data_IF_077105660171
#
_entry.id   IF_077105660171
#
_cell.length_a   1.000
_cell.length_b   1.000
_cell.length_c   1.000
_cell.angle_alpha   90.00
_cell.angle_beta   90.00
_cell.angle_gamma   90.00
#
_symmetry.space_group_name_H-M   'P 1'
#
loop_
_entity.id
_entity.type
_entity.pdbx_description
1 polymer ?
#
# COMPACT_ATOMS: atom_id res chain seq x y z
N UNK A 1 -2.03 6.18 6.71
CA UNK A 1 -2.49 5.54 5.62
C UNK A 1 -3.78 4.27 5.93
N UNK A 2 -3.21 3.28 6.13
CA UNK A 2 -3.60 1.86 6.30
C UNK A 2 -4.10 1.75 7.72
N UNK A 3 -4.67 2.71 8.72
CA UNK A 3 -4.87 2.79 9.37
C UNK A 3 -6.32 3.10 9.75
N UNK A 4 -6.58 4.73 9.70
CA UNK A 4 -7.31 5.16 9.66
C UNK A 4 -8.97 4.62 9.31
N UNK A 5 -8.80 4.27 8.52
CA UNK A 5 -9.92 3.35 7.61
C UNK A 5 -10.57 2.15 8.56
N UNK A 6 -9.61 1.61 9.36
CA UNK A 6 -10.01 0.44 10.51
C UNK A 6 -10.59 1.32 11.86
N UNK A 7 -10.39 1.95 11.98
CA UNK A 7 -10.74 2.53 13.77
C UNK A 7 -12.48 2.48 13.68
N UNK A 8 -12.85 3.88 12.87
CA UNK A 8 -14.38 3.52 13.02
C UNK A 8 -15.29 2.35 13.05
N UNK A 9 -14.76 1.11 12.51
CA UNK A 9 -15.62 0.06 12.36
C UNK A 9 -15.00 -1.60 12.67
N UNK A 10 -13.47 -1.27 13.84
CA UNK A 10 -12.60 -2.15 14.21
C UNK A 10 -12.49 -1.76 15.65
N UNK A 11 -12.02 -2.75 16.12
CA UNK A 11 -11.09 -2.65 16.97
C UNK A 11 -9.81 -3.07 16.85
N UNK A 12 -8.80 -2.18 16.50
CA UNK A 12 -7.54 -2.16 16.13
C UNK A 12 -6.06 -2.45 17.15
N UNK A 13 -5.55 -3.33 16.53
CA UNK A 13 -4.00 -3.84 17.64
C UNK A 13 -2.81 -4.01 16.63
N UNK A 14 -2.14 -3.28 17.20
CA UNK A 14 -0.89 -2.97 16.32
C UNK A 14 0.24 -3.93 16.51
N UNK A 15 0.82 -4.24 15.84
CA UNK A 15 1.80 -4.91 15.73
C UNK A 15 3.41 -4.11 15.78
N UNK A 16 4.13 -4.59 16.38
CA UNK A 16 5.17 -3.88 16.40
C UNK A 16 6.39 -3.55 15.26
N UNK A 17 7.09 -2.72 15.16
CA UNK A 17 7.87 -3.06 13.64
C UNK A 17 9.84 -2.71 14.82
N UNK A 18 10.40 -3.58 13.84
CA UNK A 18 12.13 -2.91 14.87
C UNK A 18 12.12 -1.71 14.28
N UNK A 19 13.26 -1.56 14.34
CA UNK A 19 14.18 0.15 14.71
C UNK A 19 14.75 0.32 13.05
N UNK A 20 14.64 -0.70 12.48
CA UNK A 20 14.26 -0.53 10.69
C UNK A 20 13.09 -0.28 10.67
N UNK A 21 12.28 -0.16 10.89
CA UNK A 21 10.25 -0.06 10.41
C UNK A 21 9.98 -1.80 9.68
N UNK A 22 10.94 -3.05 10.30
CA UNK A 22 10.12 -3.95 9.88
C UNK A 22 9.38 -4.53 11.13
N UNK A 23 8.41 -5.27 10.33
CA UNK A 23 7.32 -5.86 10.98
C UNK A 23 7.40 -7.15 11.57
N UNK A 24 7.63 -7.02 13.00
CA UNK A 24 7.92 -8.15 14.24
C UNK A 24 6.73 -9.41 13.70
N UNK A 25 7.36 -10.10 13.13
CA UNK A 25 6.29 -10.91 13.08
C UNK A 25 6.20 -12.25 14.19
N UNK A 26 7.14 -12.11 15.24
CA UNK A 26 6.82 -13.30 16.52
C UNK A 26 5.70 -12.35 17.40
N UNK A 27 5.62 -10.66 17.30
CA UNK A 27 4.42 -9.57 17.73
C UNK A 27 2.99 -9.95 16.82
N UNK A 28 3.36 -10.55 15.65
CA UNK A 28 2.13 -10.79 14.83
C UNK A 28 1.67 -11.93 15.51
N UNK A 29 2.43 -13.38 15.52
CA UNK A 29 1.99 -14.28 15.64
C UNK A 29 1.25 -14.74 17.19
N UNK A 30 1.99 -13.64 18.29
CA UNK A 30 1.67 -13.92 19.68
C UNK A 30 0.42 -13.18 19.57
N UNK A 31 0.15 -12.26 18.79
CA UNK A 31 -1.59 -11.38 18.64
C UNK A 31 -2.33 -12.39 19.12
N UNK A 32 -1.87 -12.93 17.07
CA UNK A 32 -3.13 -13.98 16.71
C UNK A 32 -3.34 -15.12 17.64
N UNK A 33 -2.26 -15.78 18.34
CA UNK A 33 -2.70 -16.28 18.82
C UNK A 33 -2.99 -15.98 20.17
N UNK A 34 -3.05 -14.98 20.93
CA UNK A 34 -3.60 -14.14 22.27
C UNK A 34 -5.03 -14.09 22.31
N UNK A 35 -5.79 -13.19 20.72
CA UNK A 35 -6.52 -13.02 20.50
C UNK A 35 -7.42 -14.51 19.56
N UNK A 36 -7.33 -15.30 19.55
CA UNK A 36 -7.58 -16.67 19.07
C UNK A 36 -9.15 -16.37 18.17
N UNK A 37 -8.82 -16.24 17.35
CA UNK A 37 -10.06 -16.41 16.47
C UNK A 37 -10.64 -15.14 16.69
N UNK A 38 -10.78 -13.97 17.10
CA UNK A 38 -11.41 -12.99 17.34
C UNK A 38 -10.96 -11.92 16.40
N UNK A 39 -9.63 -11.98 15.80
CA UNK A 39 -9.68 -11.65 14.93
C UNK A 39 -10.13 -11.84 13.46
N UNK A 40 -10.47 -10.72 12.66
CA UNK A 40 -11.16 -11.26 11.42
C UNK A 40 -10.58 -10.72 10.10
N UNK A 41 -9.48 -9.43 9.90
CA UNK A 41 -9.03 -9.46 9.17
C UNK A 41 -7.10 -8.70 9.90
N UNK A 42 -6.32 -9.74 8.96
CA UNK A 42 -4.80 -8.33 8.96
C UNK A 42 -4.80 -7.70 8.17
N UNK A 43 -4.47 -6.27 8.12
CA UNK A 43 -4.20 -4.96 7.39
C UNK A 43 -2.65 -4.68 7.62
N UNK A 44 -1.94 -4.66 6.43
CA UNK A 44 -0.87 -4.56 6.03
C UNK A 44 -0.17 -4.13 4.65
N UNK A 45 0.90 -3.02 5.02
CA UNK A 45 1.33 -2.33 3.39
C UNK A 45 2.25 -3.41 2.63
N UNK A 46 1.89 -3.48 1.87
CA UNK A 46 2.87 -4.73 1.56
C UNK A 46 4.02 -3.87 0.89
N UNK A 47 4.05 -2.94 0.90
CA UNK A 47 5.71 -1.91 1.26
C UNK A 47 5.73 -0.52 1.61
N UNK A 48 6.73 -0.40 2.45
CA UNK A 48 6.63 0.74 3.58
C UNK A 48 7.01 2.05 2.32
N UNK A 49 5.83 3.20 2.29
CA UNK A 49 6.74 4.44 1.31
C UNK A 49 7.03 5.26 2.93
N UNK A 50 7.74 4.71 3.79
CA UNK A 50 9.10 5.34 4.59
C UNK A 50 10.51 4.56 4.63
N UNK A 51 10.24 3.59 4.83
CA UNK A 51 11.51 2.64 4.48
C UNK A 51 11.80 1.92 3.45
N UNK A 52 11.02 1.78 2.65
CA UNK A 52 10.93 1.25 1.46
C UNK A 52 10.89 -0.17 1.13
N UNK A 53 10.74 -1.32 2.45
CA UNK A 53 10.78 -2.59 3.03
C UNK A 53 9.55 -3.13 2.16
N UNK A 54 9.80 -3.95 1.61
CA UNK A 54 8.41 -4.70 1.13
C UNK A 54 8.52 -5.95 2.28
N UNK A 55 6.83 -5.99 2.33
CA UNK A 55 6.90 -7.10 3.76
C UNK A 55 6.60 -8.82 3.23
N UNK A 56 6.67 -9.91 3.88
CA UNK A 56 6.38 -10.89 3.52
C UNK A 56 4.73 -11.22 3.44
N UNK A 57 3.89 -10.17 2.50
CA UNK A 57 2.87 -11.04 2.03
C UNK A 57 2.35 -11.95 2.70
N UNK A 58 2.88 -13.08 1.44
CA UNK A 58 2.17 -14.48 1.24
C UNK A 58 2.55 -15.25 3.07
N UNK A 59 3.51 -14.95 3.78
CA UNK A 59 3.94 -15.53 4.98
C UNK A 59 2.99 -14.83 5.99
N UNK A 60 2.45 -13.24 5.87
CA UNK A 60 1.61 -12.84 6.61
C UNK A 60 0.07 -13.35 6.49
N UNK A 61 -0.22 -13.66 5.07
CA UNK A 61 -1.45 -14.23 4.74
C UNK A 61 -1.04 -15.66 5.23
N UNK A 62 -0.40 -16.26 5.16
CA UNK A 62 -0.97 -17.99 5.85
C UNK A 62 -1.01 -17.87 7.20
N UNK A 63 -0.44 -17.07 8.05
CA UNK A 63 -0.63 -16.95 9.48
C UNK A 63 -1.61 -16.67 10.04
N UNK A 64 -2.56 -15.26 9.00
CA UNK A 64 -3.60 -15.20 9.21
C UNK A 64 -4.72 -16.09 9.14
N UNK A 65 -4.95 -16.89 7.84
CA UNK A 65 -5.57 -17.68 7.73
C UNK A 65 -5.57 -18.55 8.78
N UNK A 66 -4.30 -19.31 8.85
CA UNK A 66 -4.70 -20.13 10.16
C UNK A 66 -5.21 -20.11 11.46
N UNK A 67 -5.34 -18.93 11.65
CA UNK A 67 -6.13 -18.00 12.66
C UNK A 67 -7.90 -18.15 12.43
N UNK A 68 -7.92 -17.99 10.83
CA UNK A 68 -9.41 -17.72 10.46
C UNK A 68 -9.73 -16.49 10.33
N UNK A 69 -8.13 -15.23 9.82
CA UNK A 69 -8.18 -13.81 9.47
C UNK A 69 -8.21 -14.02 8.22
N UNK A 70 -9.00 -13.36 7.59
CA UNK A 70 -8.00 -12.59 6.14
C UNK A 70 -6.91 -11.68 6.22
N UNK A 71 -6.41 -11.49 4.91
CA UNK A 71 -5.60 -10.49 4.74
C UNK A 71 -5.95 -9.34 3.97
N UNK A 72 -5.31 -8.01 4.35
CA UNK A 72 -5.25 -6.68 3.24
C UNK A 72 -4.34 -6.68 3.34
N UNK A 73 -4.05 -5.72 1.93
CA UNK A 73 -2.79 -5.16 1.64
C UNK A 73 -2.95 -3.97 0.97
N UNK A 74 -2.46 -3.10 1.36
CA UNK A 74 -2.49 -1.94 0.70
C UNK A 74 -0.62 -1.92 0.19
N UNK A 75 -1.25 -2.15 -1.08
CA UNK A 75 -0.49 -2.55 -2.48
C UNK A 75 0.06 -1.14 -2.90
N UNK A 76 -0.07 0.31 -2.74
CA UNK A 76 0.09 1.41 -3.03
C UNK A 76 1.30 1.88 -2.96
N UNK A 77 2.25 1.34 -2.48
CA UNK A 77 4.04 0.85 -2.98
C UNK A 77 4.58 0.05 -3.35
N UNK A 78 3.90 -1.10 -3.29
CA UNK A 78 3.95 -2.40 -4.29
C UNK A 78 3.65 -2.46 -5.34
N UNK A 79 2.50 -2.45 -6.05
CA UNK A 79 2.05 -2.38 -7.34
C UNK A 79 2.68 -1.86 -8.25
N UNK A 80 2.98 -0.65 -8.10
CA UNK A 80 3.85 -0.05 -8.81
C UNK A 80 5.24 -0.18 -9.40
N UNK A 81 5.82 -0.96 -8.15
CA UNK A 81 7.68 -1.11 -8.01
C UNK A 81 8.11 -2.47 -8.29
N UNK A 82 7.15 -3.33 -7.69
CA UNK A 82 7.56 -5.00 -7.75
C UNK A 82 6.32 -5.97 -8.49
N UNK A 83 7.17 -7.01 -9.01
CA UNK A 83 6.00 -8.25 -9.56
C UNK A 83 5.47 -8.50 -7.55
N UNK A 84 4.68 -9.11 -7.90
CA UNK A 84 3.84 -10.17 -6.89
C UNK A 84 2.64 -10.51 -7.54
N UNK A 85 1.70 -12.10 -6.71
CA UNK A 85 0.70 -12.57 -7.28
C UNK A 85 -0.02 -12.75 -5.98
N UNK A 86 -1.37 -12.25 -6.66
CA UNK A 86 -2.34 -11.96 -5.39
C UNK A 86 -2.80 -13.56 -5.13
N UNK A 87 -2.72 -15.08 -5.77
CA UNK A 87 -3.03 -15.90 -6.10
C UNK A 87 -2.41 -17.22 -6.39
N UNK A 88 -1.06 -17.09 -5.87
CA UNK A 88 -0.34 -18.54 -5.41
C UNK A 88 -1.27 -19.50 -5.94
N UNK A 89 -0.30 -20.56 -6.28
CA UNK A 89 -0.53 -22.16 -6.17
C UNK A 89 -0.96 -22.85 -4.67
N UNK A 90 -0.08 -22.03 -4.04
CA UNK A 90 -1.06 -22.36 -2.63
C UNK A 90 -1.71 -21.78 -2.00
N UNK A 91 -3.07 -22.03 -1.60
CA UNK A 91 -4.14 -21.12 -1.40
C UNK A 91 -3.74 -20.21 0.08
N UNK A 92 -3.22 -20.80 1.27
CA UNK A 92 -2.98 -20.15 2.11
C UNK A 92 -2.16 -19.05 2.03
N UNK A 93 -1.60 -19.00 0.66
CA UNK A 93 -0.93 -17.74 0.70
C UNK A 93 -1.49 -16.73 0.17
N UNK A 94 -2.73 -16.85 -0.18
CA UNK A 94 -3.28 -15.99 -1.27
C UNK A 94 -3.73 -14.55 -0.55
N UNK A 95 -3.98 -13.72 -1.24
CA UNK A 95 -3.92 -12.13 -0.48
C UNK A 95 -5.47 -11.89 -1.01
N UNK A 96 -6.35 -11.47 -0.10
CA UNK A 96 -7.76 -11.87 0.08
C UNK A 96 -8.20 -10.29 -0.66
N UNK A 97 -7.64 -9.15 0.29
CA UNK A 97 -7.98 -7.97 -0.65
C UNK A 97 -7.39 -6.70 -0.79
N UNK A 98 -6.63 -6.22 -1.90
CA UNK A 98 -5.90 -5.63 -2.04
C UNK A 98 -6.65 -4.08 -2.31
N UNK A 99 -5.68 -3.09 -2.22
CA UNK A 99 -6.21 -1.42 -2.94
C UNK A 99 -4.58 -1.06 -3.13
N UNK A 100 -4.68 -0.15 -4.31
CA UNK A 100 -3.78 0.76 -4.58
C UNK A 100 -4.59 2.08 -5.12
N UNK A 101 -3.57 2.81 -5.70
CA UNK A 101 -3.75 3.99 -6.16
C UNK A 101 -3.23 4.60 -7.52
N UNK A 102 -3.91 4.80 -8.74
CA UNK A 102 -3.51 4.56 -10.40
C UNK A 102 -2.21 5.67 -10.36
N UNK A 103 -2.59 7.06 -9.60
CA UNK A 103 -1.86 7.98 -9.75
C UNK A 103 -0.10 7.71 -9.22
N UNK A 104 0.19 6.85 -8.63
CA UNK A 104 1.60 5.99 -8.03
C UNK A 104 1.99 4.74 -9.22
N UNK A 105 0.90 4.27 -10.11
CA UNK A 105 1.45 3.88 -11.19
C UNK A 105 1.40 4.90 -12.61
N UNK A 106 1.67 5.90 -12.33
CA UNK A 106 1.66 7.16 -13.59
C UNK A 106 0.34 7.43 -14.08
N UNK A 107 -0.71 6.78 -14.00
CA UNK A 107 -1.80 7.46 -14.57
C UNK A 107 -2.39 8.77 -13.48
N UNK A 108 -2.80 9.29 -14.37
CA UNK A 108 -2.99 11.18 -13.82
C UNK A 108 -4.95 10.60 -13.40
N UNK A 109 -5.38 11.61 -12.86
CA UNK A 109 -7.17 11.76 -12.66
C UNK A 109 -7.31 11.09 -11.50
N UNK A 110 -6.75 10.37 -10.98
CA UNK A 110 -6.83 10.18 -9.49
C UNK A 110 -7.60 8.78 -9.03
N UNK A 111 -7.53 8.03 -9.83
CA UNK A 111 -9.06 6.74 -9.85
C UNK A 111 -7.78 5.82 -8.96
N UNK A 112 -8.80 5.05 -8.06
CA UNK A 112 -8.19 4.18 -6.88
C UNK A 112 -8.87 2.66 -6.86
N UNK A 113 -8.01 1.46 -6.59
CA UNK A 113 -8.68 0.25 -6.78
C UNK A 113 -8.80 -0.38 -6.13
N UNK A 114 -9.78 -0.98 -5.75
CA UNK A 114 -10.37 -2.11 -4.43
C UNK A 114 -10.50 -3.34 -5.20
N UNK A 115 -9.22 -4.86 -5.04
CA UNK A 115 -9.81 -6.03 -5.38
C UNK A 115 -9.83 -6.62 -4.07
N UNK A 116 -11.20 -7.11 -4.13
CA UNK A 116 -11.58 -8.34 -3.20
C UNK A 116 -12.62 -9.57 -3.48
N UNK A 117 -12.58 -10.78 -2.79
CA UNK A 117 -13.42 -11.36 -2.73
C UNK A 117 -14.99 -11.08 -3.63
N UNK A 118 -15.69 -11.84 -4.39
CA UNK A 118 -16.94 -11.72 -5.43
C UNK A 118 -18.11 -11.58 -3.99
N UNK A 119 -17.87 -12.81 -3.54
CA UNK A 119 -18.45 -13.28 -1.69
C UNK A 119 -19.24 -12.32 -1.16
N UNK A 120 -18.21 -11.43 -0.63
CA UNK A 120 -17.61 -10.18 0.36
C UNK A 120 -18.42 -8.94 -0.43
N UNK A 121 -18.02 -8.33 -1.45
CA UNK A 121 -18.41 -7.83 -2.36
C UNK A 121 -19.88 -7.64 -2.58
N UNK A 122 -20.51 -8.70 -2.86
CA UNK A 122 -21.82 -8.94 -2.91
C UNK A 122 -23.12 -9.40 -1.44
N UNK A 123 -22.50 -9.51 -0.50
CA UNK A 123 -23.02 -9.31 0.69
C UNK A 123 -22.94 -7.63 1.92
N UNK A 124 -22.14 -6.81 0.86
CA UNK A 124 -22.04 -5.60 1.12
C UNK A 124 -22.93 -4.72 0.60
N UNK A 125 -23.15 -3.83 1.95
CA UNK A 125 -23.66 -2.29 1.71
C UNK A 125 -23.19 -1.10 1.54
N UNK A 126 -23.37 -0.44 0.32
CA UNK A 126 -23.02 0.69 0.22
C UNK A 126 -22.83 1.45 0.83
N UNK A 127 -21.16 2.08 1.21
CA UNK A 127 -21.29 3.03 1.78
C UNK A 127 -21.30 4.55 1.47
N UNK A 128 -21.28 4.92 0.22
CA UNK A 128 -21.65 5.98 -0.57
C UNK A 128 -23.27 5.89 -1.36
N UNK A 129 -24.23 6.33 -0.68
CA UNK A 129 -25.91 6.41 -1.27
C UNK A 129 -25.65 7.69 -1.97
N UNK A 130 -25.98 7.41 -3.78
CA UNK A 130 -26.42 8.19 -4.48
C UNK A 130 -26.47 7.22 -5.50
N UNK A 131 -26.92 8.63 -6.81
CA UNK A 131 -27.33 8.32 -8.41
C UNK A 131 -26.01 7.28 -8.99
N UNK A 132 -26.52 6.74 -10.07
CA UNK A 132 -25.28 5.53 -10.24
C UNK A 132 -25.20 4.07 -9.77
N UNK A 133 -25.59 4.43 -7.98
CA UNK A 133 -26.08 2.71 -7.60
C UNK A 133 -26.86 2.40 -7.36
N UNK A 134 -27.66 3.30 -7.61
CA UNK A 134 -29.22 2.60 -7.73
C UNK A 134 -29.99 2.11 -8.57
N UNK A 135 -30.80 1.30 -8.87
CA UNK A 135 -31.20 0.51 -9.97
C UNK A 135 -32.92 1.26 -9.58
N UNK A 136 -33.62 1.14 -8.47
CA UNK A 136 -34.99 2.45 -8.34
C UNK A 136 -35.02 2.43 -7.13
N UNK A 137 -35.39 3.66 -6.37
CA UNK A 137 -36.21 4.30 -6.01
C UNK A 137 -36.77 5.07 -5.92
N UNK A 138 -37.52 4.60 -4.53
CA UNK A 138 -39.55 4.85 -4.31
C UNK A 138 -39.54 5.96 -3.04
N UNK A 139 -39.98 6.69 -2.12
CA UNK A 139 -40.62 7.26 -1.48
C UNK A 139 -40.14 5.89 0.06
N UNK A 140 -40.33 4.66 -0.28
CA UNK A 140 -40.48 3.65 0.82
C UNK A 140 -39.58 2.62 0.49
N UNK A 141 -38.96 2.54 0.05
CA UNK A 141 -37.61 1.78 -0.46
C UNK A 141 -36.86 1.71 -1.51
N UNK A 142 -35.32 1.63 -1.62
CA UNK A 142 -34.14 1.44 -2.55
C UNK A 142 -33.86 0.08 -2.73
N UNK A 143 -33.93 -0.17 -4.26
CA UNK A 143 -33.05 -1.50 -4.76
C UNK A 143 -32.05 -0.77 -5.60
N UNK A 144 -30.68 -1.50 -4.44
CA UNK A 144 -29.42 -1.28 -5.17
C UNK A 144 -28.84 -2.18 -6.41
N UNK A 145 -28.09 -1.11 -7.32
CA UNK A 145 -27.42 -2.32 -8.47
C UNK A 145 -26.69 -3.52 -7.75
N UNK A 146 -26.33 -4.40 -8.83
CA UNK A 146 -25.17 -5.00 -8.47
C UNK A 146 -23.94 -4.56 -8.05
N UNK A 147 -22.76 -5.42 -7.57
CA UNK A 147 -21.50 -4.98 -7.78
C UNK A 147 -21.14 -5.22 -8.83
N UNK A 148 -19.93 -4.35 -9.39
CA UNK A 148 -19.19 -3.15 -8.50
C UNK A 148 -20.02 -2.35 -8.59
N UNK A 149 -21.08 -1.65 -9.28
CA UNK A 149 -21.62 -0.69 -9.36
C UNK A 149 -22.22 -0.55 -8.11
N UNK A 150 -22.87 -1.30 -7.22
CA UNK A 150 -23.41 -0.64 -5.86
C UNK A 150 -22.42 0.20 -5.17
N UNK A 151 -21.09 0.22 -5.34
CA UNK A 151 -20.17 0.55 -4.48
C UNK A 151 -19.68 1.96 -5.38
N UNK A 152 -19.73 2.16 -6.21
CA UNK A 152 -19.54 3.49 -7.42
C UNK A 152 -20.63 4.80 -7.54
N UNK A 153 -20.96 4.89 -6.11
CA UNK A 153 -21.85 6.01 -6.26
C UNK A 153 -21.74 7.60 -7.24
N UNK A 154 -22.48 7.99 -7.65
CA UNK A 154 -21.92 9.09 -9.10
C UNK A 154 -21.46 8.58 -9.92
N UNK A 155 -20.98 10.20 -10.87
CA UNK A 155 -20.77 9.65 -12.36
C UNK A 155 -19.06 8.76 -11.95
N UNK A 156 -18.48 7.18 -12.69
CA UNK A 156 -17.67 7.42 -12.97
C UNK A 156 -16.15 7.44 -13.18
N UNK A 157 -15.21 7.83 -12.45
CA UNK A 157 -14.10 8.67 -13.03
C UNK A 157 -13.46 7.99 -13.96
N UNK A 158 -14.09 7.83 -15.31
CA UNK A 158 -13.67 7.12 -16.70
C UNK A 158 -12.51 7.35 -17.31
N UNK A 159 -12.13 8.91 -16.91
CA UNK A 159 -10.51 9.00 -17.75
C UNK A 159 -9.84 8.52 -16.66
N UNK A 160 -9.63 8.75 -15.40
CA UNK A 160 -8.79 7.96 -14.06
C UNK A 160 -8.59 6.28 -15.08
N UNK A 161 -9.40 5.75 -15.02
CA UNK A 161 -9.80 4.15 -15.38
C UNK A 161 -9.38 3.94 -16.66
N UNK A 162 -9.07 4.57 -17.75
CA UNK A 162 -8.74 4.72 -19.03
C UNK A 162 -7.37 5.06 -18.94
N UNK A 163 -7.12 5.99 -18.31
CA UNK A 163 -5.10 6.20 -17.78
C UNK A 163 -4.42 5.25 -17.20
N UNK A 164 -5.42 4.19 -16.01
CA UNK A 164 -4.86 3.41 -15.52
C UNK A 164 -4.83 1.76 -16.71
N UNK A 165 -5.51 2.19 -17.20
CA UNK A 165 -5.83 0.71 -18.17
C UNK A 165 -4.21 0.65 -19.28
N UNK A 166 -3.90 2.15 -19.65
CA UNK A 166 -2.84 2.46 -20.70
C UNK A 166 -1.68 2.48 -19.88
N UNK A 167 -1.55 2.83 -18.37
CA UNK A 167 -0.43 2.46 -17.87
C UNK A 167 -0.28 0.98 -17.49
N UNK A 168 -0.70 0.47 -16.88
CA UNK A 168 -1.10 -1.23 -17.06
C UNK A 168 -0.25 -1.91 -18.26
N UNK A 169 -0.99 -1.41 -19.56
CA UNK A 169 -0.55 -2.23 -20.46
C UNK A 169 0.61 -1.26 -20.85
N UNK A 170 1.49 -0.26 -20.67
CA UNK A 170 2.69 0.32 -20.58
C UNK A 170 3.67 -0.45 -20.16
N UNK A 171 3.29 -0.74 -18.58
CA UNK A 171 3.98 -1.55 -17.52
C UNK A 171 3.93 -3.09 -17.78
N UNK A 172 3.16 -3.89 -18.40
CA UNK A 172 3.15 -5.38 -18.93
C UNK A 172 3.99 -5.02 -20.10
N UNK A 173 4.28 -4.16 -20.73
CA UNK A 173 5.07 -4.16 -22.15
C UNK A 173 6.70 -4.32 -21.68
N UNK A 174 6.66 -3.56 -20.93
CA UNK A 174 8.11 -3.25 -20.37
C UNK A 174 8.41 -4.63 -19.40
N UNK A 175 7.75 -5.19 -19.27
CA UNK A 175 8.01 -5.95 -17.58
C UNK A 175 8.22 -5.43 -16.57
N UNK A 176 7.24 -5.89 -15.11
CA UNK A 176 7.51 -5.68 -14.05
C UNK A 176 8.97 -5.73 -13.41
N UNK A 177 9.17 -7.28 -14.19
CA UNK A 177 10.67 -7.49 -13.13
C UNK A 177 11.54 -6.46 -14.01
N UNK A 178 11.49 -6.12 -14.69
CA UNK A 178 12.54 -5.34 -16.04
C UNK A 178 12.35 -3.81 -15.30
N UNK A 179 11.10 -3.46 -14.94
CA UNK A 179 11.26 -2.08 -14.19
C UNK A 179 11.85 -2.75 -12.79
N UNK A 180 11.15 -3.30 -12.10
CA UNK A 180 11.85 -3.25 -10.64
C UNK A 180 13.38 -3.93 -10.66
N UNK A 181 14.15 -4.51 -11.48
CA UNK A 181 15.17 -4.69 -11.39
C UNK A 181 16.28 -2.72 -11.61
N UNK A 182 15.82 -2.23 -12.83
CA UNK A 182 16.12 -0.88 -12.97
C UNK A 182 16.30 -0.34 -12.22
N UNK A 183 15.18 -0.12 -10.94
CA UNK A 183 14.84 0.88 -9.90
C UNK A 183 15.93 0.30 -9.05
N UNK A 184 15.76 -0.85 -8.46
CA UNK A 184 16.92 -1.56 -7.58
C UNK A 184 18.23 -0.97 -8.14
N UNK A 185 18.61 -0.70 -9.44
CA UNK A 185 19.69 -0.40 -9.41
C UNK A 185 20.67 0.44 -9.24
N UNK A 186 19.46 1.81 -9.43
CA UNK A 186 19.52 3.21 -9.26
C UNK A 186 18.69 3.54 -7.76
N UNK A 187 18.74 2.45 -6.66
CA UNK A 187 18.45 2.81 -5.18
C UNK A 187 19.74 2.56 -4.62
N UNK A 188 20.31 1.25 -5.27
CA UNK A 188 21.34 0.95 -4.35
C UNK A 188 22.87 1.54 -5.35
N UNK A 189 22.59 2.70 -6.03
CA UNK A 189 23.49 3.68 -6.34
C UNK A 189 23.47 5.36 -5.28
N UNK A 190 21.91 5.43 -5.44
CA UNK A 190 21.62 7.08 -4.54
C UNK A 190 22.12 6.00 -3.37
N UNK A 191 21.70 5.02 -2.64
CA UNK A 191 22.40 4.53 -1.35
C UNK A 191 23.79 4.32 -1.00
N UNK A 192 24.83 4.13 -2.05
CA UNK A 192 26.23 4.52 -1.59
C UNK A 192 26.54 5.64 -1.92
N UNK A 193 26.32 6.48 -2.71
CA UNK A 193 26.02 8.14 -2.88
C UNK A 193 25.63 8.79 -1.72
N UNK A 194 24.83 7.96 -0.68
CA UNK A 194 24.20 9.23 0.52
C UNK A 194 24.92 8.61 1.68
N UNK A 195 25.83 7.45 1.69
CA UNK A 195 26.19 6.47 2.63
C UNK A 195 27.82 7.42 2.81
N UNK A 196 27.84 8.22 1.57
CA UNK A 196 29.42 8.37 1.76
C UNK A 196 29.43 10.33 2.17
N UNK A 197 27.98 10.48 2.50
CA UNK A 197 28.38 12.07 2.84
C UNK A 197 27.82 12.24 4.19
N UNK A 198 29.15 12.99 4.92
CA UNK A 198 29.09 13.05 6.06
C UNK A 198 27.55 13.43 6.81
N UNK A 199 26.85 13.48 8.13
CA UNK A 199 25.81 14.02 8.57
C UNK A 199 24.63 13.65 7.82
N UNK A 200 24.27 12.65 6.90
CA UNK A 200 23.16 11.76 6.45
C UNK A 200 23.17 10.60 6.89
N UNK A 201 21.93 10.65 7.65
CA UNK A 201 21.04 9.54 8.15
C UNK A 201 20.02 8.71 7.36
N UNK A 202 20.25 7.67 6.28
CA UNK A 202 18.89 6.84 5.94
C UNK A 202 18.18 6.34 7.29
N UNK A 203 17.08 6.02 6.82
CA UNK A 203 16.21 5.15 7.68
C UNK A 203 15.61 4.18 6.84
N UNK A 204 16.06 3.67 5.53
CA UNK A 204 16.23 2.48 4.86
C UNK A 204 17.45 1.33 5.34
N UNK A 205 16.94 0.12 5.75
CA UNK A 205 18.02 -0.87 5.82
C UNK A 205 18.35 -1.97 4.42
N UNK A 206 19.74 -1.92 4.38
CA UNK A 206 20.31 -2.48 3.20
C UNK A 206 19.59 -4.03 2.88
N UNK A 207 19.54 -4.55 4.18
CA UNK A 207 19.41 -6.25 4.50
C UNK A 207 17.80 -6.16 4.00
N UNK A 208 17.09 -6.43 3.32
CA UNK A 208 15.81 -7.11 2.99
C UNK A 208 15.42 -8.41 2.46
N UNK A 209 15.37 -9.32 2.82
CA UNK A 209 15.18 -10.57 2.04
C UNK A 209 14.10 -10.39 1.15
N UNK A 210 13.15 -10.20 1.38
CA UNK A 210 11.59 -9.91 0.57
C UNK A 210 11.72 -8.56 -0.65
N UNK A 211 13.62 -7.86 -0.35
CA UNK A 211 13.70 -6.51 -1.41
C UNK A 211 12.99 -5.13 -0.72
N UNK A 212 13.44 -4.78 -1.56
CA UNK A 212 12.65 -2.75 -1.47
C UNK A 212 11.59 -2.42 -2.48
N UNK A 213 11.42 -1.35 -2.66
CA UNK A 213 10.90 -0.75 -3.38
C UNK A 213 11.69 0.85 -3.60
N UNK A 214 11.61 1.38 -4.83
CA UNK A 214 12.67 2.42 -4.82
C UNK A 214 12.33 3.80 -4.18
N UNK A 215 12.68 3.87 -3.10
CA UNK A 215 12.12 4.97 -2.49
C UNK A 215 13.21 4.64 -0.96
N UNK A 216 13.93 6.15 -0.36
CA UNK A 216 14.72 6.91 0.27
C UNK A 216 14.52 7.34 1.24
N UNK A 217 14.17 7.27 2.74
CA UNK A 217 14.31 8.32 3.57
C UNK A 217 15.72 8.71 3.76
N UNK A 218 15.81 10.13 4.30
CA UNK A 218 16.80 10.70 5.37
C UNK A 218 16.76 11.92 5.74
N UNK A 219 18.03 12.11 6.65
CA UNK A 219 17.70 13.35 6.87
C UNK A 219 18.85 14.06 7.11
N UNK A 220 19.63 15.23 7.52
CA UNK A 220 20.74 15.41 7.37
C UNK A 220 20.82 16.31 8.63
N UNK A 221 22.31 16.07 9.46
CA UNK A 221 22.61 16.45 10.51
C UNK A 221 22.04 18.32 10.84
N UNK A 222 21.69 19.14 11.38
CA UNK A 222 21.69 20.18 11.67
C UNK A 222 20.75 20.35 10.56
N UNK A 223 20.06 19.90 9.73
CA UNK A 223 19.05 20.75 8.39
C UNK A 223 17.83 20.27 9.02
N UNK A 224 16.90 20.73 8.56
CA UNK A 224 15.62 20.72 9.03
C UNK A 224 14.76 19.94 7.45
N UNK A 225 13.96 19.08 7.52
CA UNK A 225 13.82 18.77 5.93
C UNK A 225 13.30 20.07 5.15
N UNK A 226 12.70 20.82 5.66
CA UNK A 226 12.74 21.93 4.27
C UNK A 226 13.27 22.42 3.92
N UNK A 227 14.57 22.65 5.13
CA UNK A 227 15.87 23.28 4.08
C UNK A 227 16.59 22.19 2.85
N UNK A 228 16.54 21.23 3.50
CA UNK A 228 17.28 20.25 2.78
C UNK A 228 16.37 20.20 1.38
N UNK A 229 14.83 19.82 1.32
CA UNK A 229 13.82 19.81 0.11
C UNK A 229 14.24 21.06 -0.39
N UNK A 230 14.19 22.30 0.20
CA UNK A 230 14.57 23.81 -0.59
C UNK A 230 15.51 23.63 -1.71
N UNK A 231 16.98 23.17 -0.63
CA UNK A 231 18.42 23.27 -1.41
C UNK A 231 18.97 22.18 -2.41
N UNK A 232 17.94 20.93 -2.10
CA UNK A 232 17.92 20.03 -3.50
C UNK A 232 17.33 20.66 -4.72
N UNK A 233 16.03 20.94 -4.57
CA UNK A 233 15.25 22.02 -5.50
C UNK A 233 15.94 22.88 -6.48
N UNK A 234 16.27 24.07 -5.55
CA UNK A 234 17.21 25.23 -6.12
C UNK A 234 18.57 25.31 -6.72
N UNK A 235 18.78 23.91 -6.07
CA UNK A 235 20.51 24.10 -6.55
C UNK A 235 21.08 22.86 -7.46
N UNK A 236 20.14 21.64 -7.09
CA UNK A 236 20.49 20.47 -7.58
C UNK A 236 19.29 20.08 -8.56
N UNK A 237 18.16 20.87 -8.90
CA UNK A 237 16.98 20.63 -9.35
C UNK A 237 16.28 19.45 -8.96
N UNK A 238 16.39 19.08 -7.97
CA UNK A 238 16.26 17.58 -7.62
C UNK A 238 14.83 17.81 -6.52
N UNK A 239 13.47 17.25 -7.06
CA UNK A 239 12.11 17.13 -6.67
C UNK A 239 12.17 16.06 -5.37
N UNK A 240 12.19 16.53 -4.09
CA UNK A 240 11.91 15.48 -3.03
C UNK A 240 10.52 15.61 -2.24
N UNK A 241 9.95 14.59 -1.40
CA UNK A 241 9.04 14.95 -0.79
C UNK A 241 9.79 15.08 0.87
N UNK A 242 9.31 15.71 1.59
CA UNK A 242 9.71 16.05 3.00
C UNK A 242 8.12 16.18 3.69
N UNK A 243 8.75 15.80 5.22
CA UNK A 243 7.45 15.56 6.40
C UNK A 243 7.08 14.49 6.72
N UNK A 244 5.81 14.29 6.75
CA UNK A 244 5.69 13.45 7.53
C UNK A 244 5.15 12.20 7.17
N UNK A 245 4.94 12.14 5.34
CA UNK A 245 4.67 10.86 4.92
C UNK A 245 3.82 9.98 4.90
N UNK A 246 2.28 10.73 5.40
CA UNK A 246 1.30 10.14 5.79
C UNK A 246 1.78 9.14 7.30
N UNK A 247 2.69 9.22 7.75
CA UNK A 247 3.15 7.63 8.54
C UNK A 247 3.28 8.56 10.00
N UNK A 248 2.63 9.12 10.72
CA UNK A 248 3.37 10.15 11.62
C UNK A 248 3.56 9.47 13.11
N UNK A 249 2.75 8.22 13.34
CA UNK A 249 3.35 6.99 14.28
C UNK A 249 4.49 6.32 13.66
N UNK A 250 5.26 6.57 13.26
CA UNK A 250 6.51 5.49 12.75
C UNK A 250 7.62 7.04 12.83
N UNK A 251 7.45 8.47 12.08
CA UNK A 251 8.21 9.53 11.76
C UNK A 251 8.19 9.87 13.24
N UNK A 252 7.40 10.33 14.05
CA UNK A 252 7.16 10.85 15.12
C UNK A 252 8.31 9.92 16.51
#
# INVERSE_FOLDING_TARGET
ANDLPWRPHYRVYYVRTDDAGRLDMADLQDSLNRLAGQVKLVAVTGASNVTGYRNDIHGIARLAHCHGANIFVDGAQLVPHAPFDMSPADPADRIDYLAFSAHKMYAPFGAGILIAPERDIKMAEPLLHGGGAVDLASHQFVRWLNPPELFEAGTPNMMGVVALLAAMETLADIGMGEVHEYENRLIRYAISGLQSIPGVRMYSCADNRWGRVSLISFTVEGLSHHTVAEILAREGGIAVRSGLFCAHPYVE
#
